data_IF_856285842170
#
_entry.id   IF_856285842170
#
_cell.length_a   1.000
_cell.length_b   1.000
_cell.length_c   1.000
_cell.angle_alpha   90.00
_cell.angle_beta   90.00
_cell.angle_gamma   90.00
#
_symmetry.space_group_name_H-M   'P 1'
#
loop_
_entity.id
_entity.type
_entity.pdbx_description
1 polymer ?
#
# COMPACT_ATOMS: atom_id res chain seq x y z
N UNK A 1 24.65 22.01 -10.19
CA UNK A 1 23.36 21.30 -10.19
C UNK A 1 23.94 20.09 -9.31
N UNK A 2 24.77 19.57 -9.37
CA UNK A 2 25.72 18.22 -8.43
C UNK A 2 25.51 18.46 -7.19
N UNK A 3 25.77 19.84 -6.64
CA UNK A 3 25.41 20.47 -5.13
C UNK A 3 24.08 19.79 -4.17
N UNK A 4 22.81 20.76 -5.84
CA UNK A 4 21.59 20.20 -4.63
C UNK A 4 21.19 18.72 -4.71
N UNK A 5 21.95 17.92 -5.73
CA UNK A 5 21.38 16.35 -5.88
C UNK A 5 22.28 15.68 -4.48
N UNK A 6 23.59 16.29 -4.35
CA UNK A 6 24.45 15.38 -2.92
C UNK A 6 23.67 16.02 -1.77
N UNK A 7 23.12 17.21 -1.69
CA UNK A 7 22.13 17.72 -0.27
C UNK A 7 20.72 16.98 -0.42
N UNK A 8 20.50 16.41 -1.30
CA UNK A 8 18.85 15.99 -1.15
C UNK A 8 19.49 13.94 -1.13
N UNK A 9 20.83 13.71 -1.36
CA UNK A 9 21.17 12.50 -1.22
C UNK A 9 21.42 12.24 0.25
N UNK A 10 22.01 13.28 0.76
CA UNK A 10 22.08 13.32 2.05
C UNK A 10 21.44 13.73 3.27
N UNK A 11 20.12 14.13 2.92
CA UNK A 11 18.93 14.20 3.80
C UNK A 11 18.39 12.90 4.08
N UNK A 12 18.58 12.57 2.55
CA UNK A 12 17.61 11.09 2.54
C UNK A 12 18.34 9.93 3.21
N UNK A 13 20.02 10.02 3.57
CA UNK A 13 20.82 9.62 4.25
C UNK A 13 20.74 9.34 6.11
N UNK A 14 20.46 10.76 5.90
CA UNK A 14 19.66 11.55 7.70
C UNK A 14 19.07 11.08 8.03
N UNK A 15 18.06 11.03 7.04
CA UNK A 15 16.17 10.24 7.33
C UNK A 15 16.43 8.64 7.49
N UNK A 16 17.21 8.11 6.97
CA UNK A 16 17.59 6.60 7.06
C UNK A 16 18.26 6.18 8.27
N UNK A 17 18.46 7.71 9.24
CA UNK A 17 19.79 7.16 11.01
C UNK A 17 18.44 7.59 11.89
N UNK A 18 17.98 6.47 12.68
CA UNK A 18 17.42 6.24 13.80
C UNK A 18 17.74 7.31 14.68
N UNK A 19 16.98 7.54 15.64
CA UNK A 19 17.47 7.97 17.16
C UNK A 19 18.59 8.16 17.61
N UNK A 20 19.16 6.68 17.45
CA UNK A 20 20.46 6.53 18.19
C UNK A 20 21.76 6.75 17.80
N UNK A 21 21.88 7.48 16.44
CA UNK A 21 22.66 8.07 15.91
C UNK A 21 22.69 9.54 15.32
N UNK A 22 21.93 9.85 16.34
CA UNK A 22 22.29 11.64 16.08
C UNK A 22 23.58 12.26 15.59
N UNK A 23 24.90 11.62 16.65
CA UNK A 23 25.83 12.03 16.77
C UNK A 23 26.37 11.95 15.57
N UNK A 24 26.09 10.62 14.87
CA UNK A 24 27.07 10.24 13.39
C UNK A 24 26.58 11.01 12.43
N UNK A 25 24.92 11.42 12.29
CA UNK A 25 24.02 12.15 11.79
C UNK A 25 24.89 13.56 11.97
N UNK A 26 25.42 14.14 12.98
CA UNK A 26 25.71 15.31 13.19
C UNK A 26 27.07 14.94 12.54
N UNK A 27 27.88 14.46 12.54
CA UNK A 27 29.46 14.13 12.21
C UNK A 27 29.61 14.32 10.51
N UNK A 28 28.73 13.00 10.13
CA UNK A 28 28.41 13.06 8.37
C UNK A 28 27.62 14.53 7.87
N UNK A 29 26.84 15.69 8.56
CA UNK A 29 26.51 16.63 8.13
C UNK A 29 27.90 17.21 8.16
N UNK A 30 28.64 17.74 9.28
CA UNK A 30 29.93 18.40 9.10
C UNK A 30 31.03 17.77 8.27
N UNK A 31 31.11 16.52 8.14
CA UNK A 31 32.12 15.62 6.54
C UNK A 31 31.91 16.08 5.61
N UNK A 32 30.32 16.40 4.95
CA UNK A 32 29.16 16.11 3.99
C UNK A 32 29.86 17.73 3.55
N UNK A 33 29.94 19.21 4.63
CA UNK A 33 29.92 20.77 3.88
C UNK A 33 31.56 20.43 3.49
N UNK A 34 32.64 19.98 4.18
CA UNK A 34 33.76 19.64 3.44
C UNK A 34 34.26 18.98 2.17
N UNK A 35 33.23 17.92 1.90
CA UNK A 35 33.49 16.77 0.72
C UNK A 35 32.56 17.72 -0.62
N UNK A 36 31.75 18.90 0.02
CA UNK A 36 31.42 19.87 -1.27
C UNK A 36 31.75 20.90 -1.70
N UNK A 37 33.04 21.39 -0.59
CA UNK A 37 34.10 22.58 -1.18
C UNK A 37 35.15 21.79 -1.64
N UNK A 38 35.41 20.23 -1.49
CA UNK A 38 36.49 19.44 -2.35
C UNK A 38 35.79 18.97 -3.58
N UNK A 39 34.87 19.52 -4.07
CA UNK A 39 33.82 19.16 -5.23
C UNK A 39 33.46 17.28 -4.98
N UNK A 40 33.69 16.52 -4.36
CA UNK A 40 33.37 15.29 -4.07
C UNK A 40 32.07 15.21 -3.30
N UNK A 41 30.93 16.21 -3.17
CA UNK A 41 29.62 16.07 -1.94
C UNK A 41 29.38 15.15 -2.50
N UNK A 42 29.00 14.65 -3.64
CA UNK A 42 27.76 13.92 -4.47
C UNK A 42 28.36 12.31 -4.08
N UNK A 43 29.91 11.83 -4.22
CA UNK A 43 30.18 10.64 -4.01
C UNK A 43 30.50 10.52 -2.50
N UNK A 44 30.53 11.43 -1.59
CA UNK A 44 30.42 11.22 -0.40
C UNK A 44 29.20 11.22 1.01
N UNK A 45 27.60 11.78 -0.04
CA UNK A 45 26.62 11.71 -0.01
C UNK A 45 26.20 10.12 -0.39
N UNK A 46 26.55 9.22 -1.64
CA UNK A 46 26.31 8.32 -2.08
C UNK A 46 27.04 7.49 -1.39
N UNK A 47 28.00 7.57 -0.62
CA UNK A 47 28.83 6.39 0.46
C UNK A 47 27.86 6.22 1.73
N UNK A 48 28.00 7.46 2.32
CA UNK A 48 26.69 7.77 3.53
C UNK A 48 25.18 7.19 3.24
N UNK A 49 24.70 7.14 2.03
CA UNK A 49 23.25 6.21 2.00
C UNK A 49 23.41 5.14 2.15
N UNK A 50 24.46 4.78 1.16
CA UNK A 50 24.85 3.40 0.89
C UNK A 50 25.18 2.46 2.27
N UNK A 51 25.96 3.05 3.67
CA UNK A 51 25.75 2.66 4.57
C UNK A 51 24.78 2.84 5.22
N UNK A 52 24.22 3.66 5.25
CA UNK A 52 22.79 3.87 6.10
C UNK A 52 21.52 2.93 5.68
N UNK A 53 21.39 2.68 4.43
CA UNK A 53 20.42 2.04 3.59
C UNK A 53 21.31 0.20 4.03
N UNK A 54 22.21 0.00 4.04
CA UNK A 54 22.79 -1.46 4.48
C UNK A 54 22.70 -1.54 6.14
N UNK A 55 22.32 -0.31 6.81
CA UNK A 55 22.34 -0.85 8.69
C UNK A 55 20.36 -0.78 8.37
N UNK A 56 20.07 -0.18 7.56
CA UNK A 56 18.55 0.44 8.08
C UNK A 56 18.00 -1.25 8.04
N UNK A 57 18.02 -2.46 7.51
CA UNK A 57 17.66 -3.71 7.34
C UNK A 57 18.00 -4.26 8.78
N UNK A 58 19.36 -3.81 9.23
CA UNK A 58 19.92 -4.77 10.64
C UNK A 58 18.98 -4.13 12.18
N UNK A 59 18.66 -3.00 12.20
CA UNK A 59 17.71 -2.15 12.87
C UNK A 59 16.24 -2.51 13.11
N UNK A 60 16.06 -2.77 14.10
CA UNK A 60 14.55 -3.05 14.43
C UNK A 60 13.51 -1.93 14.37
N UNK A 61 13.68 -0.67 14.34
CA UNK A 61 13.01 0.51 14.12
C UNK A 61 13.13 0.68 12.20
N UNK A 62 14.38 0.72 12.01
CA UNK A 62 14.67 0.96 10.44
C UNK A 62 13.83 -0.60 9.48
N UNK A 63 13.95 -1.40 9.98
CA UNK A 63 13.35 -2.97 9.10
C UNK A 63 11.76 -2.90 9.66
N UNK A 64 11.35 -2.56 10.32
CA UNK A 64 9.90 -2.59 10.94
C UNK A 64 9.07 -1.06 9.88
N UNK A 65 9.76 0.11 9.61
CA UNK A 65 9.92 1.19 8.51
C UNK A 65 9.71 0.54 7.22
N UNK A 66 11.06 -0.06 6.92
CA UNK A 66 11.26 -0.85 5.63
C UNK A 66 10.07 -1.64 5.05
N UNK A 67 9.77 -2.58 6.03
CA UNK A 67 8.65 -3.42 5.49
C UNK A 67 7.15 -2.86 5.68
N UNK A 68 7.34 -1.60 6.41
CA UNK A 68 5.65 -1.07 6.48
C UNK A 68 5.28 -0.06 5.16
N UNK A 69 6.34 0.39 4.55
CA UNK A 69 6.69 1.05 3.32
C UNK A 69 6.71 -0.03 2.55
N UNK A 70 6.97 -0.96 2.10
CA UNK A 70 7.05 -2.24 0.95
C UNK A 70 5.65 -2.87 0.90
N UNK A 71 4.86 -2.99 2.09
CA UNK A 71 3.33 -3.23 2.17
C UNK A 71 2.92 -2.87 1.82
N UNK A 72 2.75 -1.03 2.22
CA UNK A 72 1.68 -0.12 1.60
C UNK A 72 1.89 0.46 -0.27
N UNK A 73 3.24 0.35 -0.47
CA UNK A 73 3.88 0.55 -1.92
C UNK A 73 3.37 -0.78 -2.49
N UNK A 74 3.56 -1.74 -2.17
CA UNK A 74 3.83 -2.81 -3.19
C UNK A 74 2.35 -3.76 -3.05
N UNK A 75 1.79 -4.00 -1.86
CA UNK A 75 0.87 -4.54 -2.02
C UNK A 75 -0.40 -3.80 -1.49
N UNK A 76 -0.83 -3.01 -0.97
CA UNK A 76 -2.33 -1.95 -0.95
C UNK A 76 -2.26 -1.23 -1.63
N UNK A 77 -1.69 -0.24 -1.91
CA UNK A 77 -1.93 0.69 -2.76
C UNK A 77 -2.26 0.10 -4.18
N UNK A 78 -1.59 -0.83 -4.76
CA UNK A 78 -1.73 -1.90 -6.10
C UNK A 78 -2.80 -2.52 -6.15
N UNK A 79 -3.40 -2.37 -4.67
CA UNK A 79 -4.74 -3.60 -4.58
C UNK A 79 -5.96 -2.50 -4.91
N UNK A 80 -6.04 -1.06 -4.28
CA UNK A 80 -6.56 0.22 -4.72
C UNK A 80 -6.83 0.71 -5.97
N UNK A 81 -5.65 0.10 -6.73
CA UNK A 81 -6.00 0.94 -8.22
C UNK A 81 -6.44 0.15 -8.69
N UNK A 82 -5.82 -1.77 -8.47
CA UNK A 82 -6.77 -2.66 -9.49
C UNK A 82 -8.36 -2.03 -9.28
N UNK A 83 -8.77 -2.44 -7.91
CA UNK A 83 -10.34 -1.83 -7.82
C UNK A 83 -11.06 -0.74 -8.09
N UNK A 84 -10.36 0.38 -7.92
CA UNK A 84 -10.52 1.62 -8.93
C UNK A 84 -10.33 1.52 -10.31
N UNK A 85 -9.55 0.73 -10.97
CA UNK A 85 -9.42 0.27 -12.56
C UNK A 85 -10.91 -0.09 -12.52
N UNK A 86 -11.06 -1.11 -12.16
CA UNK A 86 -11.87 -2.23 -12.39
C UNK A 86 -13.55 -1.29 -12.56
N UNK A 87 -13.63 -0.69 -11.03
CA UNK A 87 -14.93 -0.03 -11.22
C UNK A 87 -15.45 0.90 -12.05
N UNK A 88 -14.19 1.72 -13.17
CA UNK A 88 -14.15 2.72 -13.77
C UNK A 88 -14.38 1.51 -15.20
N UNK A 89 -13.76 0.90 -15.48
CA UNK A 89 -13.79 -0.24 -16.47
C UNK A 89 -15.44 -0.88 -16.31
N UNK A 90 -16.34 -0.59 -15.65
CA UNK A 90 -17.49 -1.47 -15.30
C UNK A 90 -17.74 -2.70 -15.02
N UNK A 91 -16.50 -3.06 -14.02
CA UNK A 91 -16.18 -4.38 -13.21
C UNK A 91 -16.43 -3.66 -11.59
N UNK A 92 -17.91 -5.02 -11.18
CA UNK A 92 -17.91 -6.00 -11.51
C UNK A 92 -19.05 -6.45 -11.73
N UNK A 93 -19.85 -5.19 -12.41
CA UNK A 93 -21.08 -5.44 -13.01
C UNK A 93 -21.50 -5.54 -14.44
N UNK A 94 -20.21 -5.39 -15.12
CA UNK A 94 -20.49 -5.79 -16.47
C UNK A 94 -20.04 -7.44 -16.71
N UNK A 95 -20.85 -8.42 -17.50
CA UNK A 95 -20.42 -9.55 -18.01
C UNK A 95 -18.91 -9.46 -18.87
N UNK A 96 -17.92 -9.96 -17.42
CA UNK A 96 -16.63 -10.43 -18.13
C UNK A 96 -16.94 -11.45 -19.39
N UNK A 97 -16.54 -11.10 -20.26
CA UNK A 97 -17.14 -12.64 -21.31
C UNK A 97 -15.94 -13.59 -21.07
N UNK A 98 -15.46 -14.32 -20.20
CA UNK A 98 -14.49 -15.26 -19.36
C UNK A 98 -13.28 -14.68 -19.46
N UNK A 99 -12.46 -13.89 -18.26
CA UNK A 99 -11.45 -13.28 -18.40
C UNK A 99 -10.40 -14.62 -17.80
N UNK A 100 -10.07 -15.30 -18.79
CA UNK A 100 -9.06 -16.02 -18.92
C UNK A 100 -7.73 -15.75 -17.75
N UNK A 101 -7.68 -14.69 -17.65
CA UNK A 101 -6.28 -13.65 -16.93
C UNK A 101 -6.61 -12.47 -16.28
N UNK A 102 -5.85 -12.09 -15.79
CA UNK A 102 -5.62 -10.88 -14.76
C UNK A 102 -6.06 -10.03 -15.62
N UNK A 103 -5.33 -9.61 -16.81
CA UNK A 103 -5.24 -8.86 -17.95
C UNK A 103 -6.60 -8.36 -18.38
N UNK A 104 -7.49 -9.25 -18.62
CA UNK A 104 -8.75 -9.06 -19.02
C UNK A 104 -9.80 -7.92 -18.75
N UNK A 105 -9.12 -7.80 -17.04
CA UNK A 105 -10.18 -7.11 -15.99
C UNK A 105 -9.68 -5.31 -16.75
N UNK A 106 -8.56 -5.24 -17.71
CA UNK A 106 -8.05 -3.53 -18.05
C UNK A 106 -8.95 -3.49 -19.64
N UNK A 107 -9.39 -4.64 -19.86
CA UNK A 107 -10.10 -4.15 -21.42
C UNK A 107 -11.39 -3.73 -21.34
N UNK A 108 -12.03 -2.73 -21.88
CA UNK A 108 -13.01 -2.05 -21.80
C UNK A 108 -13.89 -2.92 -23.05
N UNK A 109 -15.32 -3.52 -22.90
CA UNK A 109 -16.28 -3.90 -23.23
C UNK A 109 -17.58 -2.64 -23.21
N UNK A 110 -17.56 -1.55 -24.39
CA UNK A 110 -18.97 -1.39 -24.72
C UNK A 110 -20.08 -1.78 -25.09
N UNK A 111 -20.82 -1.83 -24.19
CA UNK A 111 -22.37 -2.35 -24.93
C UNK A 111 -22.27 -3.85 -24.47
N UNK A 112 -21.83 -4.58 -23.32
CA UNK A 112 -22.15 -5.88 -23.29
C UNK A 112 -23.20 -5.76 -22.09
N UNK A 113 -24.05 -6.47 -22.00
CA UNK A 113 -25.41 -6.93 -21.05
C UNK A 113 -24.59 -7.09 -19.74
N UNK A 114 -25.28 -6.16 -18.72
CA UNK A 114 -25.59 -6.38 -17.87
C UNK A 114 -25.64 -7.47 -16.72
N UNK A 115 -24.86 -8.40 -15.77
CA UNK A 115 -25.12 -9.64 -15.25
C UNK A 115 -26.04 -9.72 -13.93
N UNK A 116 -26.97 -8.17 -13.95
CA UNK A 116 -27.71 -7.87 -12.55
C UNK A 116 -28.88 -8.55 -13.75
N UNK A 117 -29.81 -8.80 -12.64
CA UNK A 117 -31.47 -9.40 -12.90
C UNK A 117 -32.00 -8.03 -13.72
N UNK A 118 -32.95 -7.62 -14.16
CA UNK A 118 -33.75 -6.32 -14.73
C UNK A 118 -34.49 -5.91 -13.89
N UNK A 119 -34.87 -6.09 -12.67
CA UNK A 119 -34.95 -5.98 -11.56
C UNK A 119 -34.44 -5.20 -10.52
N UNK A 120 -33.08 -5.63 -10.57
CA UNK A 120 -31.96 -4.97 -9.31
C UNK A 120 -31.02 -4.33 -10.03
N UNK A 121 -31.61 -3.73 -11.16
CA UNK A 121 -30.63 -2.12 -11.84
C UNK A 121 -30.36 -1.12 -10.70
N UNK A 122 -30.97 -1.05 -10.28
CA UNK A 122 -31.12 -0.10 -8.90
C UNK A 122 -29.93 -0.14 -7.78
N UNK A 123 -29.75 -1.15 -8.29
CA UNK A 123 -28.42 -1.39 -7.24
C UNK A 123 -27.29 -1.00 -7.22
N UNK A 124 -26.75 -1.13 -8.35
CA UNK A 124 -25.49 -1.20 -9.10
C UNK A 124 -24.49 0.33 -8.42
N UNK A 125 -25.37 1.64 -8.17
CA UNK A 125 -24.87 2.71 -7.66
C UNK A 125 -24.58 2.51 -6.33
N UNK A 126 -24.97 2.10 -5.43
CA UNK A 126 -25.10 1.47 -4.30
C UNK A 126 -23.59 0.49 -3.81
N UNK A 127 -23.38 -0.21 -4.68
CA UNK A 127 -23.18 -1.08 -4.77
C UNK A 127 -21.59 -0.81 -5.30
N UNK A 128 -21.71 0.08 -6.51
CA UNK A 128 -20.07 0.86 -6.43
C UNK A 128 -19.80 2.12 -5.61
N UNK A 129 -20.97 3.16 -4.64
CA UNK A 129 -20.72 3.58 -3.60
C UNK A 129 -20.12 2.81 -2.59
N UNK A 130 -20.25 1.29 -2.18
CA UNK A 130 -19.67 0.43 -1.26
C UNK A 130 -18.17 0.17 -2.09
N UNK A 131 -17.87 -0.18 -3.14
CA UNK A 131 -16.42 -0.22 -3.55
C UNK A 131 -15.63 1.25 -3.65
N UNK A 132 -16.17 2.09 -3.95
CA UNK A 132 -15.30 3.08 -3.56
C UNK A 132 -15.08 3.35 -2.01
N UNK A 133 -16.04 3.18 -1.21
CA UNK A 133 -15.63 3.41 0.33
C UNK A 133 -14.44 2.33 0.72
N UNK A 134 -14.68 0.93 -0.20
CA UNK A 134 -13.50 -0.07 0.29
C UNK A 134 -12.39 1.28 -0.66
N UNK A 135 -12.11 0.94 -1.73
CA UNK A 135 -10.97 1.77 -2.16
C UNK A 135 -10.14 3.00 -1.15
N UNK A 136 -11.19 3.92 -0.60
CA UNK A 136 -10.74 4.70 0.18
C UNK A 136 -10.06 4.13 1.68
N UNK A 137 -11.10 3.42 2.07
CA UNK A 137 -10.22 2.46 3.22
C UNK A 137 -8.86 1.75 2.77
N UNK A 138 -8.36 1.57 1.64
CA UNK A 138 -7.56 0.54 1.69
C UNK A 138 -6.51 2.25 1.19
N UNK A 139 -6.76 3.08 1.08
CA UNK A 139 -5.57 4.16 1.18
C UNK A 139 -5.31 4.37 2.08
N UNK A 140 -6.36 4.88 3.11
CA UNK A 140 -6.26 5.38 4.43
C UNK A 140 -5.52 3.95 5.30
N UNK A 141 -5.88 3.32 4.86
CA UNK A 141 -4.83 2.09 5.82
C UNK A 141 -3.75 2.34 5.47
N UNK A 142 -3.32 2.24 4.41
CA UNK A 142 -2.08 2.22 4.00
C UNK A 142 -1.20 3.54 4.66
N UNK A 143 -2.14 4.57 4.66
CA UNK A 143 -1.71 5.89 5.49
C UNK A 143 -1.26 5.80 6.65
N UNK A 144 -2.28 5.31 7.68
CA UNK A 144 -2.18 4.83 9.24
C UNK A 144 -1.13 4.25 9.23
N UNK A 145 -0.52 2.89 8.46
CA UNK A 145 0.00 2.05 8.63
C UNK A 145 1.29 2.17 8.16
N UNK A 146 1.63 3.32 7.74
CA UNK A 146 2.67 4.45 6.89
C UNK A 146 3.21 5.33 8.29
N UNK A 147 1.88 5.76 8.94
CA UNK A 147 2.32 6.59 10.16
C UNK A 147 2.35 6.25 11.05
N UNK A 148 2.34 4.67 11.84
CA UNK A 148 2.27 3.58 12.21
C UNK A 148 1.09 3.73 13.71
N UNK A 149 -0.19 4.51 12.84
CA UNK A 149 -1.43 5.13 14.29
C UNK A 149 -2.13 3.24 13.89
N UNK A 150 -1.74 2.31 14.68
CA UNK A 150 -2.59 1.25 14.84
C UNK A 150 -3.70 1.08 15.16
N UNK A 151 -4.41 1.76 15.90
CA UNK A 151 -5.74 2.22 16.70
C UNK A 151 -6.12 2.63 15.34
N UNK A 152 -5.91 4.00 14.69
CA UNK A 152 -7.04 4.24 12.97
C UNK A 152 -7.16 2.99 12.10
N UNK A 153 -5.21 2.53 11.95
CA UNK A 153 -5.60 1.34 10.74
C UNK A 153 -5.95 0.36 11.20
N UNK A 154 -6.93 -0.39 12.31
CA UNK A 154 -7.42 -1.06 12.76
C UNK A 154 -8.74 -0.95 12.81
N UNK A 155 -9.24 0.72 13.00
CA UNK A 155 -10.75 1.02 13.00
C UNK A 155 -11.16 1.12 11.30
N UNK A 156 -9.78 1.58 10.28
CA UNK A 156 -10.02 1.35 9.01
C UNK A 156 -10.75 0.05 8.45
N UNK A 157 -9.31 -0.80 8.76
CA UNK A 157 -9.24 -2.20 8.11
C UNK A 157 -10.66 -2.86 8.92
N UNK A 158 -11.48 -2.67 10.05
CA UNK A 158 -12.99 -2.79 10.52
C UNK A 158 -13.85 -2.48 9.42
N UNK A 159 -13.89 -1.06 9.06
CA UNK A 159 -14.79 -0.82 8.39
C UNK A 159 -14.45 -1.33 7.24
N UNK A 160 -13.32 -1.78 6.13
CA UNK A 160 -13.10 -1.96 5.20
C UNK A 160 -13.35 -3.44 5.03
N UNK A 161 -13.41 -4.14 5.76
CA UNK A 161 -13.69 -5.82 6.34
C UNK A 161 -15.20 -5.79 6.06
N UNK A 162 -15.85 -4.77 7.04
CA UNK A 162 -17.58 -4.84 6.85
C UNK A 162 -18.04 -4.34 5.25
N UNK A 163 -17.82 -3.36 5.34
CA UNK A 163 -18.05 -2.99 3.68
C UNK A 163 -17.58 -3.76 2.74
N UNK A 164 -16.36 -4.93 2.86
CA UNK A 164 -16.56 -6.32 1.82
C UNK A 164 -17.48 -7.41 2.31
N UNK A 165 -17.76 -7.34 3.37
CA UNK A 165 -18.77 -7.93 3.61
C UNK A 165 -20.52 -7.92 2.94
N UNK A 166 -20.75 -6.55 3.32
CA UNK A 166 -22.06 -6.35 2.55
C UNK A 166 -21.53 -6.09 0.80
N UNK A 167 -20.66 -5.78 0.46
CA UNK A 167 -20.67 -5.81 -0.43
C UNK A 167 -20.72 -7.16 -1.29
N UNK A 168 -20.02 -8.08 -0.58
CA UNK A 168 -20.42 -9.62 -0.98
C UNK A 168 -22.06 -10.13 -0.77
N UNK A 169 -22.76 -9.86 0.09
CA UNK A 169 -23.93 -9.97 0.60
C UNK A 169 -24.81 -9.42 -0.40
N UNK A 170 -24.64 -8.19 -0.47
CA UNK A 170 -25.40 -7.45 -1.47
C UNK A 170 -25.35 -8.14 -2.88
N UNK A 171 -24.45 -8.27 -3.55
CA UNK A 171 -24.04 -8.78 -4.69
C UNK A 171 -24.33 -10.30 -4.84
N UNK A 172 -23.98 -10.77 -4.27
CA UNK A 172 -24.76 -12.16 -4.56
C UNK A 172 -26.32 -11.97 -4.13
N UNK A 173 -27.04 -11.52 -3.82
CA UNK A 173 -28.59 -11.33 -4.13
C UNK A 173 -28.75 -10.46 -5.06
N UNK A 174 -28.16 -9.43 -5.53
CA UNK A 174 -28.43 -8.72 -7.27
C UNK A 174 -27.83 -9.39 -8.17
N UNK A 175 -27.28 -10.23 -8.34
CA UNK A 175 -25.78 -11.01 -9.05
C UNK A 175 -26.08 -12.29 -9.80
N UNK A 176 -26.64 -13.14 -10.92
CA UNK A 176 -26.17 -14.39 -10.86
C UNK A 176 -24.76 -14.78 -10.42
N UNK A 177 -23.89 -14.06 -10.79
CA UNK A 177 -22.52 -14.54 -10.94
C UNK A 177 -21.92 -13.58 -9.34
N UNK A 178 -20.96 -14.72 -9.01
CA UNK A 178 -20.51 -14.01 -7.33
C UNK A 178 -19.08 -13.70 -7.88
N UNK A 179 -18.65 -14.24 -9.28
CA UNK A 179 -17.50 -13.76 -9.05
C UNK A 179 -16.66 -12.21 -9.08
N UNK A 180 -17.81 -11.82 -9.29
CA UNK A 180 -17.75 -10.03 -9.37
C UNK A 180 -17.61 -9.98 -7.43
N UNK A 181 -17.24 -10.35 -6.68
CA UNK A 181 -16.78 -10.01 -5.24
C UNK A 181 -15.46 -10.67 -4.96
N UNK A 182 -14.72 -11.50 -5.99
CA UNK A 182 -13.40 -12.02 -5.67
C UNK A 182 -12.14 -11.08 -6.01
N UNK A 183 -12.34 -9.98 -6.34
CA UNK A 183 -11.28 -8.81 -6.31
C UNK A 183 -11.15 -8.06 -5.12
N UNK A 184 -12.44 -7.72 -4.30
CA UNK A 184 -12.84 -7.53 -2.97
C UNK A 184 -12.30 -8.48 -2.03
N UNK A 185 -12.72 -9.66 -2.24
CA UNK A 185 -11.82 -10.58 -1.40
C UNK A 185 -10.69 -11.06 -1.63
N UNK A 186 -10.25 -10.67 -2.24
CA UNK A 186 -8.55 -10.92 -2.53
C UNK A 186 -7.98 -9.44 -1.70
N UNK A 187 -8.46 -8.46 -2.02
CA UNK A 187 -7.91 -6.98 -1.51
C UNK A 187 -7.71 -7.31 0.07
N UNK A 188 -9.05 -8.01 0.74
CA UNK A 188 -8.90 -8.56 2.01
C UNK A 188 -7.97 -9.04 2.93
N UNK A 189 -7.87 -10.37 1.67
CA UNK A 189 -6.92 -10.86 2.32
C UNK A 189 -5.64 -10.80 2.56
N UNK A 190 -5.42 -9.78 1.42
CA UNK A 190 -4.02 -8.89 1.17
C UNK A 190 -3.55 -8.58 2.95
N UNK A 191 -4.80 -7.58 2.97
CA UNK A 191 -4.76 -6.95 4.10
C UNK A 191 -4.68 -7.71 5.14
N UNK A 192 -5.62 -8.54 5.47
CA UNK A 192 -5.28 -9.52 6.81
C UNK A 192 -3.37 -10.72 6.08
N UNK A 193 -3.43 -10.86 5.20
CA UNK A 193 -1.53 -11.06 5.39
C UNK A 193 -0.92 -10.04 5.73
N UNK A 194 -1.16 -9.26 5.31
CA UNK A 194 -0.07 -7.90 5.70
C UNK A 194 -0.29 -7.68 7.72
N UNK A 195 -0.99 -7.64 7.69
CA UNK A 195 -1.23 -7.29 9.47
C UNK A 195 -0.82 -8.92 10.26
N UNK A 196 -0.94 -9.95 9.65
CA UNK A 196 -0.07 -11.07 10.08
C UNK A 196 1.11 -11.40 10.04
N UNK A 197 2.22 -11.02 9.16
CA UNK A 197 2.91 -11.07 9.10
C UNK A 197 3.42 -9.53 9.66
N UNK A 198 3.09 -8.06 9.27
CA UNK A 198 3.47 -7.39 11.08
C UNK A 198 3.81 -7.96 11.90
N UNK A 199 2.28 -8.79 12.70
CA UNK A 199 2.06 -8.93 14.01
C UNK A 199 3.10 -10.17 14.14
N UNK A 200 3.45 -11.14 13.28
CA UNK A 200 4.43 -11.75 13.50
C UNK A 200 6.36 -11.50 13.70
N UNK A 201 6.35 -10.08 12.63
CA UNK A 201 7.63 -9.89 13.26
C UNK A 201 8.10 -9.23 14.20
N UNK A 202 6.55 -8.32 14.87
CA UNK A 202 6.37 -8.09 15.76
C UNK A 202 6.73 -9.04 17.18
N UNK A 203 5.77 -9.98 16.98
CA UNK A 203 5.87 -10.74 17.75
C UNK A 203 7.50 -11.86 18.23
N UNK A 204 7.74 -12.19 17.03
CA UNK A 204 9.18 -12.76 17.21
C UNK A 204 10.29 -12.37 17.68
N UNK A 205 10.51 -11.07 17.84
CA UNK A 205 11.32 -10.67 18.22
C UNK A 205 11.45 -10.00 19.97
N UNK A 206 10.53 -10.75 20.38
CA UNK A 206 10.88 -10.62 22.00
C UNK A 206 11.22 -11.89 22.25
N UNK A 207 12.09 -11.85 23.25
CA UNK A 207 12.74 -13.23 23.76
C UNK A 207 11.91 -13.97 24.76
N UNK A 208 11.67 -14.92 24.91
CA UNK A 208 10.18 -15.96 25.37
C UNK A 208 10.91 -15.54 26.90
N UNK A 209 10.65 -14.91 27.80
CA UNK A 209 10.30 -14.46 28.98
C UNK A 209 10.34 -16.05 29.75
#
# INVERSE_FOLDING_TARGET
MTVLVARAVMKLAMAGMGSHRCDWAAAMRAEFDVAVQSGEGLSFAYGCLTTAWRELPMHHEGSLALSRYTFALGLILPAAAILLAGLWFGYPWVEPPYAETIADFAKVPTGLPTTTWAGNAFAVPGLATLLLVRVAGLILFAWFMVEANWEKAAAVQRAGAASTITLALFSAAAFADVTCVILPLLALGVELVSIALLRRWHEGELPAA
#
